data_IF_607487930974
#
_entry.id   IF_607487930974
#
_cell.length_a   1.000
_cell.length_b   1.000
_cell.length_c   1.000
_cell.angle_alpha   90.00
_cell.angle_beta   90.00
_cell.angle_gamma   90.00
#
_symmetry.space_group_name_H-M   'P 1'
#
loop_
_entity.id
_entity.type
_entity.pdbx_description
1 polymer ?
#
# COMPACT_ATOMS: atom_id res chain seq x y z
N UNK A 1 0.09 -15.64 11.24
CA UNK A 1 -0.37 -15.20 9.68
C UNK A 1 -0.45 -13.17 10.43
N UNK A 2 -1.46 -12.50 10.88
CA UNK A 2 -2.10 -11.86 11.30
C UNK A 2 -0.43 -10.88 11.87
N UNK A 3 0.53 -11.10 12.45
CA UNK A 3 1.17 -10.54 13.18
C UNK A 3 2.85 -10.15 11.71
N UNK A 4 2.95 -11.14 10.85
CA UNK A 4 3.23 -10.78 9.66
C UNK A 4 2.37 -10.23 8.78
N UNK A 5 1.35 -10.04 8.29
CA UNK A 5 0.37 -8.72 7.79
C UNK A 5 1.22 -7.49 8.54
N UNK A 6 0.41 -7.41 8.99
CA UNK A 6 0.53 -6.05 10.53
C UNK A 6 1.85 -5.37 10.57
N UNK A 7 2.77 -6.39 10.32
CA UNK A 7 4.48 -5.88 10.23
C UNK A 7 4.74 -5.25 8.94
N UNK A 8 4.67 -5.72 8.01
CA UNK A 8 4.52 -5.38 6.56
C UNK A 8 3.51 -3.35 6.61
N UNK A 9 2.43 -3.83 7.24
CA UNK A 9 1.57 -2.45 7.00
C UNK A 9 2.30 -1.43 8.10
N UNK A 10 3.15 -1.77 9.26
CA UNK A 10 4.16 -0.93 9.69
C UNK A 10 4.96 -0.30 9.07
N UNK A 11 5.42 -1.09 8.63
CA UNK A 11 6.90 -0.95 7.51
C UNK A 11 6.16 0.15 6.87
N UNK A 12 5.23 0.18 5.85
CA UNK A 12 4.57 0.89 4.81
C UNK A 12 4.01 2.46 5.87
N UNK A 13 3.77 2.43 6.74
CA UNK A 13 3.50 3.56 7.92
C UNK A 13 4.78 4.33 8.45
N UNK A 14 5.58 3.70 8.22
CA UNK A 14 7.17 4.31 8.53
C UNK A 14 7.58 5.33 7.30
N UNK A 15 7.42 4.61 6.02
CA UNK A 15 8.29 5.09 5.33
C UNK A 15 7.09 6.04 4.46
N UNK A 16 5.54 6.35 4.56
CA UNK A 16 4.77 6.86 4.38
C UNK A 16 4.06 7.68 5.41
N UNK A 17 4.52 9.31 5.80
CA UNK A 17 3.63 9.89 6.64
C UNK A 17 2.44 10.60 6.54
N UNK A 18 2.14 10.28 5.65
CA UNK A 18 0.75 10.52 5.20
C UNK A 18 -0.52 9.88 5.69
N UNK A 19 -0.09 8.69 5.33
CA UNK A 19 -0.74 7.11 5.54
C UNK A 19 -0.06 7.00 7.52
N UNK A 20 0.66 7.21 8.33
CA UNK A 20 0.96 6.85 8.89
C UNK A 20 0.30 6.10 10.38
N UNK A 21 -0.55 7.31 10.32
CA UNK A 21 -1.33 7.34 11.53
C UNK A 21 -3.04 6.02 10.89
N UNK A 22 -3.10 6.25 10.24
CA UNK A 22 -4.20 5.32 9.47
C UNK A 22 -3.81 3.76 9.84
N UNK A 23 -2.32 3.64 9.20
CA UNK A 23 -2.04 2.55 9.23
C UNK A 23 -1.62 1.88 10.29
N UNK A 24 -1.29 2.56 11.18
CA UNK A 24 -1.28 2.10 12.85
C UNK A 24 -2.25 1.57 13.20
N UNK A 25 -3.33 2.65 13.31
CA UNK A 25 -4.60 2.38 13.70
C UNK A 25 -5.47 0.76 13.38
N UNK A 26 -5.13 0.77 11.69
CA UNK A 26 -6.03 -0.42 11.24
C UNK A 26 -5.01 -1.55 11.65
N UNK A 27 -3.61 -1.27 11.42
CA UNK A 27 -2.56 -2.20 12.25
C UNK A 27 -3.25 -2.91 13.43
N UNK A 28 -3.24 -2.44 14.47
CA UNK A 28 -3.64 -2.29 15.55
C UNK A 28 -4.74 -3.03 15.60
N UNK A 29 -5.87 -2.61 15.24
CA UNK A 29 -7.22 -3.24 15.25
C UNK A 29 -7.46 -4.70 14.41
N UNK A 30 -6.50 -4.69 13.76
CA UNK A 30 -6.33 -6.23 13.13
C UNK A 30 -5.52 -6.88 14.00
N UNK A 31 -4.15 -6.65 14.42
CA UNK A 31 -3.98 -7.60 15.62
C UNK A 31 -4.34 -7.69 16.76
N UNK A 32 -5.64 -6.79 17.61
CA UNK A 32 -6.72 -7.01 18.17
C UNK A 32 -7.30 -7.67 17.77
N UNK A 33 -7.95 -7.85 16.84
CA UNK A 33 -9.07 -8.74 16.29
C UNK A 33 -8.86 -10.14 15.95
N UNK A 34 -7.35 -10.38 15.48
CA UNK A 34 -6.70 -11.47 15.77
C UNK A 34 -6.65 -12.08 16.86
N UNK A 35 -5.97 -11.53 17.59
CA UNK A 35 -6.01 -12.09 19.04
C UNK A 35 -6.99 -12.61 19.70
N UNK A 36 -8.65 -11.92 19.65
CA UNK A 36 -9.57 -12.35 20.03
C UNK A 36 -10.14 -13.11 19.75
N UNK A 37 -9.55 -13.76 18.30
CA UNK A 37 -10.27 -15.03 17.52
C UNK A 37 -9.20 -16.12 18.19
N UNK A 38 -7.87 -16.19 18.27
CA UNK A 38 -7.08 -16.88 18.81
C UNK A 38 -7.18 -17.47 20.12
N UNK A 39 -7.47 -16.84 20.87
CA UNK A 39 -8.50 -16.95 22.92
C UNK A 39 -9.92 -17.40 22.03
N UNK A 40 -10.82 -17.10 21.41
CA UNK A 40 -11.68 -17.87 21.05
C UNK A 40 -11.89 -19.30 20.42
N UNK A 41 -10.99 -19.38 20.32
CA UNK A 41 -10.78 -20.70 19.72
C UNK A 41 -9.67 -21.88 20.30
N UNK A 42 -9.10 -21.22 20.92
CA UNK A 42 -8.17 -21.86 22.45
C UNK A 42 -9.34 -21.95 23.57
N UNK A 43 -10.26 -21.12 24.29
CA UNK A 43 -11.05 -21.39 24.70
C UNK A 43 -12.53 -22.86 24.64
N UNK A 44 -12.64 -22.94 23.42
CA UNK A 44 -13.41 -23.48 22.34
C UNK A 44 -13.43 -24.96 22.33
N UNK A 45 -11.78 -25.35 22.58
CA UNK A 45 -11.76 -27.45 22.67
C UNK A 45 -12.73 -27.54 23.69
N UNK A 46 -12.74 -26.98 24.90
CA UNK A 46 -13.16 -27.81 25.92
C UNK A 46 -14.70 -28.26 25.96
N UNK A 47 -15.82 -27.65 25.58
CA UNK A 47 -17.54 -28.40 25.31
C UNK A 47 -18.15 -27.27 24.66
N UNK A 48 -18.85 -27.54 23.21
CA UNK A 48 -20.06 -26.47 22.32
C UNK A 48 -19.27 -25.26 22.73
N UNK A 49 -19.12 -24.88 21.54
CA UNK A 49 -19.25 -23.38 20.53
C UNK A 49 -19.93 -22.35 20.95
N UNK A 50 -20.40 -22.02 22.60
CA UNK A 50 -21.29 -21.23 22.52
C UNK A 50 -21.12 -19.77 22.04
N UNK A 51 -19.80 -19.17 21.71
CA UNK A 51 -19.74 -18.03 21.02
C UNK A 51 -19.24 -17.88 19.74
N UNK A 52 -20.42 -18.53 18.72
CA UNK A 52 -20.25 -18.56 17.04
C UNK A 52 -20.64 -17.09 16.88
N UNK A 53 -20.94 -16.36 17.43
CA UNK A 53 -21.16 -15.05 17.57
C UNK A 53 -20.51 -14.16 17.84
N UNK A 54 -19.75 -13.98 19.06
CA UNK A 54 -18.33 -13.41 19.16
C UNK A 54 -17.46 -13.74 18.18
N UNK A 55 -17.21 -15.29 17.95
CA UNK A 55 -16.22 -15.26 16.91
C UNK A 55 -16.24 -14.73 15.17
N UNK A 56 -17.88 -14.63 15.03
CA UNK A 56 -18.03 -14.15 13.76
C UNK A 56 -17.83 -12.40 13.80
N UNK A 57 -18.01 -11.36 15.28
CA UNK A 57 -17.66 -10.41 15.35
C UNK A 57 -16.49 -9.96 14.98
N UNK A 58 -15.53 -10.63 15.75
CA UNK A 58 -14.37 -10.29 15.73
C UNK A 58 -13.74 -10.83 14.54
N UNK A 59 -14.28 -11.69 13.38
CA UNK A 59 -13.61 -12.02 11.84
C UNK A 59 -14.52 -11.08 11.15
N UNK A 60 -15.53 -10.49 11.56
CA UNK A 60 -16.03 -8.84 10.98
C UNK A 60 -14.96 -7.87 11.31
N UNK A 61 -14.63 -7.72 12.06
CA UNK A 61 -13.58 -6.88 12.72
C UNK A 61 -11.76 -6.53 12.20
N UNK A 62 -11.60 -8.21 11.80
CA UNK A 62 -10.47 -8.67 11.42
C UNK A 62 -10.69 -8.07 9.90
N UNK A 63 -11.41 -8.81 9.09
CA UNK A 63 -11.50 -8.40 7.84
C UNK A 63 -11.93 -6.67 7.42
N UNK A 64 -12.64 -6.17 8.48
CA UNK A 64 -12.95 -4.72 8.41
C UNK A 64 -11.31 -3.49 8.42
N UNK A 65 -10.51 -4.33 9.27
CA UNK A 65 -9.17 -3.93 9.53
C UNK A 65 -8.08 -3.92 8.58
N UNK A 66 -8.37 -5.06 7.82
CA UNK A 66 -7.16 -5.82 7.13
C UNK A 66 -7.96 -4.99 5.60
N UNK A 67 -9.08 -5.05 5.22
CA UNK A 67 -9.07 -3.93 3.97
C UNK A 67 -8.80 -2.79 4.18
N UNK A 68 -8.93 -1.93 5.66
CA UNK A 68 -8.18 -0.45 5.82
C UNK A 68 -6.83 -0.83 5.51
N UNK A 69 -6.51 -1.83 5.96
CA UNK A 69 -4.82 -1.75 5.97
C UNK A 69 -4.17 -1.80 4.12
N UNK A 70 -5.21 -2.81 3.30
CA UNK A 70 -5.02 -2.77 2.33
C UNK A 70 -5.10 -1.31 0.94
N UNK A 71 -6.19 -0.77 1.64
CA UNK A 71 -7.00 0.31 0.83
C UNK A 71 -5.88 1.54 1.08
N UNK A 72 -5.46 1.53 2.51
CA UNK A 72 -4.22 2.54 2.99
C UNK A 72 -2.85 2.27 1.87
N UNK A 73 -2.31 0.59 1.52
CA UNK A 73 -1.58 0.65 0.72
C UNK A 73 -1.53 0.72 -0.41
N UNK A 74 -3.16 0.92 -1.10
CA UNK A 74 -3.35 0.80 -2.52
C UNK A 74 -2.84 2.71 -2.24
N UNK A 75 -3.31 3.36 -1.74
CA UNK A 75 -3.25 4.90 -1.43
C UNK A 75 -1.93 4.77 -2.11
N UNK A 76 -0.85 4.26 -1.11
CA UNK A 76 0.43 4.94 -1.39
C UNK A 76 1.01 4.17 -2.64
N UNK A 77 0.69 3.28 -3.04
CA UNK A 77 1.28 3.16 -4.44
C UNK A 77 0.43 4.19 -5.76
N UNK A 78 -0.66 4.95 -5.35
CA UNK A 78 -1.19 5.55 -6.56
C UNK A 78 -0.70 6.65 -6.17
N UNK A 79 0.49 7.24 -5.40
CA UNK A 79 0.69 8.53 -4.93
C UNK A 79 2.17 8.38 -5.08
N UNK A 80 2.94 7.33 -5.08
CA UNK A 80 4.13 6.80 -5.54
C UNK A 80 3.94 7.06 -7.47
N UNK A 81 3.03 6.34 -7.90
CA UNK A 81 2.96 6.82 -9.64
C UNK A 81 2.58 8.09 -9.97
N UNK A 82 2.01 9.16 -9.07
CA UNK A 82 1.54 10.22 -9.16
C UNK A 82 2.54 11.11 -8.94
N UNK A 83 3.68 11.02 -8.17
CA UNK A 83 5.28 11.10 -7.64
C UNK A 83 6.12 11.34 -9.13
N UNK A 84 6.10 9.98 -9.42
CA UNK A 84 7.03 9.13 -10.53
C UNK A 84 6.65 10.59 -11.83
N UNK A 85 5.44 10.34 -11.81
CA UNK A 85 4.62 11.30 -13.02
C UNK A 85 5.07 12.86 -13.27
N UNK A 86 5.28 13.26 -11.72
CA UNK A 86 5.33 14.41 -11.52
C UNK A 86 6.85 14.97 -11.96
N UNK A 87 7.79 13.93 -11.41
CA UNK A 87 9.12 13.64 -12.07
C UNK A 87 8.95 13.86 -13.23
N UNK A 88 8.55 13.14 -14.15
CA UNK A 88 8.88 13.48 -15.59
C UNK A 88 7.88 14.30 -16.05
N UNK A 89 7.16 14.81 -15.36
CA UNK A 89 6.50 16.39 -16.33
C UNK A 89 7.70 17.59 -16.14
N UNK A 90 8.42 16.96 -14.64
CA UNK A 90 9.00 18.39 -14.72
C UNK A 90 10.76 18.12 -15.03
N UNK A 91 11.17 17.35 -15.27
CA UNK A 91 12.57 17.07 -16.17
C UNK A 91 12.41 17.15 -17.41
N UNK A 92 10.68 16.72 -18.10
CA UNK A 92 10.21 17.20 -19.43
C UNK A 92 10.42 18.67 -19.91
N UNK A 93 9.59 19.71 -18.81
CA UNK A 93 9.90 20.79 -18.67
C UNK A 93 11.29 21.38 -18.62
N UNK A 94 12.27 20.55 -18.01
CA UNK A 94 13.49 21.23 -17.94
C UNK A 94 14.50 21.00 -19.39
N UNK A 95 14.45 19.45 -19.76
CA UNK A 95 14.46 18.93 -21.25
C UNK A 95 13.81 20.48 -22.03
N UNK A 96 12.70 20.83 -22.70
CA UNK A 96 12.76 21.83 -23.34
C UNK A 96 12.85 22.99 -23.13
N UNK A 97 13.73 23.42 -21.55
CA UNK A 97 14.40 24.71 -21.22
C UNK A 97 16.22 24.74 -21.66
N UNK A 98 16.27 23.49 -22.16
CA UNK A 98 18.12 23.44 -22.17
C UNK A 98 18.34 24.26 -23.45
N UNK A 99 19.54 25.19 -23.68
CA UNK A 99 19.80 25.87 -24.56
C UNK A 99 21.75 25.41 -25.10
N UNK A 100 21.69 24.51 -24.75
CA UNK A 100 23.00 24.00 -25.16
C UNK A 100 23.56 22.39 -25.14
N UNK A 101 24.10 21.92 -26.19
CA UNK A 101 24.48 20.09 -26.42
C UNK A 101 25.03 19.95 -25.17
N UNK A 102 25.63 19.60 -23.82
CA UNK A 102 26.04 19.47 -23.35
C UNK A 102 24.94 19.24 -21.89
N UNK A 103 24.46 20.32 -21.61
CA UNK A 103 23.18 20.26 -20.84
C UNK A 103 21.81 19.91 -21.49
N UNK A 104 21.61 19.51 -23.14
CA UNK A 104 20.76 18.67 -22.91
C UNK A 104 20.73 17.57 -22.98
N UNK A 105 21.93 17.03 -23.26
CA UNK A 105 22.94 15.46 -23.36
C UNK A 105 22.18 14.88 -21.51
N UNK A 106 22.41 16.20 -20.18
CA UNK A 106 21.93 15.89 -19.36
C UNK A 106 21.05 15.78 -18.42
N UNK A 107 20.09 16.57 -19.17
CA UNK A 107 18.60 16.53 -19.02
C UNK A 107 17.83 15.22 -19.69
N UNK A 108 18.38 15.54 -20.92
CA UNK A 108 17.62 14.06 -21.56
C UNK A 108 17.62 12.45 -20.72
N UNK A 109 19.02 12.51 -20.18
CA UNK A 109 19.77 11.31 -19.24
C UNK A 109 18.38 11.25 -18.41
N UNK A 110 18.75 12.30 -17.52
CA UNK A 110 17.45 12.45 -16.68
C UNK A 110 16.19 12.29 -16.73
N UNK A 111 15.28 12.80 -17.64
CA UNK A 111 14.41 12.35 -18.41
C UNK A 111 13.88 10.74 -18.58
N UNK A 112 15.16 10.40 -19.42
CA UNK A 112 15.06 9.06 -19.74
C UNK A 112 15.14 8.09 -18.82
N UNK A 113 15.49 8.58 -17.55
CA UNK A 113 15.81 6.92 -16.39
C UNK A 113 14.40 7.75 -15.79
N UNK A 114 14.02 8.25 -15.15
CA UNK A 114 12.63 9.10 -14.74
C UNK A 114 11.19 8.08 -15.81
N UNK A 115 11.16 8.67 -17.29
CA UNK A 115 10.22 7.56 -17.45
C UNK A 115 10.71 6.02 -17.88
N UNK A 116 11.70 5.52 -17.52
CA UNK A 116 12.01 4.18 -17.07
C UNK A 116 11.56 3.87 -15.54
N UNK A 117 11.58 4.05 -14.94
CA UNK A 117 10.90 4.35 -13.63
C UNK A 117 8.72 4.56 -13.64
N UNK A 118 8.87 5.73 -14.10
CA UNK A 118 7.66 5.81 -14.73
C UNK A 118 6.78 3.97 -15.44
N UNK A 119 7.44 4.00 -16.63
CA UNK A 119 6.89 2.97 -17.17
C UNK A 119 6.89 1.40 -16.46
N UNK A 120 8.00 1.29 -15.28
CA UNK A 120 8.03 -0.10 -14.51
C UNK A 120 6.74 -0.10 -13.52
N UNK A 121 6.45 1.50 -12.88
CA UNK A 121 5.42 1.33 -12.02
C UNK A 121 4.10 1.19 -12.93
N UNK A 122 4.20 1.85 -14.19
CA UNK A 122 2.66 1.61 -14.40
C UNK A 122 2.10 0.62 -15.11
N UNK A 123 3.36 -0.45 -15.53
CA UNK A 123 3.26 -1.71 -15.99
C UNK A 123 2.81 -2.69 -14.68
N UNK A 124 2.95 -2.11 -13.53
CA UNK A 124 3.01 -2.69 -12.61
C UNK A 124 1.63 -2.52 -11.97
N UNK A 125 1.39 -1.85 -11.49
CA UNK A 125 0.02 -1.02 -11.94
C UNK A 125 -1.63 -1.87 -12.77
N UNK A 126 -0.39 -1.99 -13.71
CA UNK A 126 -1.70 -1.71 -15.50
C UNK A 126 -2.05 -4.03 -15.01
N UNK A 127 -1.12 -4.59 -14.55
CA UNK A 127 -1.29 -6.58 -13.92
C UNK A 127 -1.99 -6.15 -12.62
N UNK A 128 -2.49 -5.21 -11.99
CA UNK A 128 -2.95 -5.10 -10.52
C UNK A 128 -4.25 -4.64 -10.98
N UNK A 129 -5.14 -4.07 -12.16
CA UNK A 129 -6.61 -3.79 -12.43
C UNK A 129 -6.97 -5.18 -13.07
N UNK A 130 -8.44 -5.25 -12.03
CA UNK A 130 -9.02 -6.20 -12.39
C UNK A 130 -10.07 -5.99 -13.61
N UNK A 131 -10.36 -4.93 -14.12
CA UNK A 131 -10.75 -4.37 -15.21
C UNK A 131 -10.07 -4.71 -16.27
N UNK A 132 -9.94 -5.41 -17.12
CA UNK A 132 -9.35 -5.57 -18.85
C UNK A 132 -9.58 -4.17 -19.56
N UNK A 133 -10.10 -3.66 -19.57
CA UNK A 133 -10.47 -1.82 -19.93
C UNK A 133 -10.44 -0.77 -19.83
N UNK A 134 -9.14 -0.88 -18.91
CA UNK A 134 -8.83 0.30 -18.18
C UNK A 134 -7.09 0.45 -18.28
#
# INVERSE_FOLDING_TARGET
AIERFVTVGETIADDYSEVRQGMYEACKEARQAGGAIERICEEAEEEIMTDRTVLVKAARCLLGSVTRVLLLADIVVVKQLLLAKDKVQRSLGRLESVNNFTEFVKAFSQFGAEMVELAHLTGDRQNDLKDERR
#
